data_IF_763399576923
#
_entry.id   IF_763399576923
#
_cell.length_a   1.000
_cell.length_b   1.000
_cell.length_c   1.000
_cell.angle_alpha   90.00
_cell.angle_beta   90.00
_cell.angle_gamma   90.00
#
_symmetry.space_group_name_H-M   'P 1'
#
loop_
_entity.id
_entity.type
_entity.pdbx_description
1 polymer ?
#
# COMPACT_ATOMS: atom_id res chain seq x y z
N UNK A 1 8.14 -9.25 5.64
CA UNK A 1 9.11 -9.82 4.50
C UNK A 1 9.09 -8.50 3.33
N UNK A 2 10.44 -7.86 3.62
CA UNK A 2 10.73 -6.84 2.52
C UNK A 2 11.06 -6.65 1.53
N UNK A 3 10.52 -6.28 0.43
CA UNK A 3 10.63 -6.38 -1.25
C UNK A 3 11.55 -5.34 -1.44
N UNK A 4 13.42 -5.82 -1.46
CA UNK A 4 14.30 -4.58 -2.18
C UNK A 4 14.39 -4.91 -3.53
N UNK A 5 13.82 -3.48 -4.36
CA UNK A 5 13.75 -3.38 -5.28
C UNK A 5 14.63 -2.26 -5.44
N UNK A 6 15.86 -3.02 -6.71
CA UNK A 6 16.75 -1.57 -7.21
C UNK A 6 16.36 -1.13 -8.07
N UNK A 7 16.11 0.60 -7.39
CA UNK A 7 15.73 1.57 -8.62
C UNK A 7 16.55 1.80 -9.40
N UNK A 8 16.95 1.38 -11.03
CA UNK A 8 17.57 1.11 -12.17
C UNK A 8 17.20 2.85 -12.48
N UNK A 9 18.09 4.01 -12.62
CA UNK A 9 17.64 5.27 -13.07
C UNK A 9 18.44 5.04 -14.59
N UNK A 10 17.42 5.35 -15.96
CA UNK A 10 18.12 5.65 -17.01
C UNK A 10 18.41 6.90 -17.52
N UNK A 11 19.66 6.92 -18.50
CA UNK A 11 19.57 8.34 -18.92
C UNK A 11 19.71 8.30 -20.21
N UNK A 12 18.84 9.21 -20.93
CA UNK A 12 18.54 9.09 -22.69
C UNK A 12 19.91 10.17 -22.82
N UNK A 13 20.70 9.92 -23.89
CA UNK A 13 21.67 10.79 -24.64
C UNK A 13 21.06 11.51 -25.51
N UNK A 14 20.14 11.03 -26.34
CA UNK A 14 19.51 12.10 -27.82
C UNK A 14 18.37 12.60 -26.68
N UNK A 15 17.18 11.89 -25.86
CA UNK A 15 16.85 13.19 -25.13
C UNK A 15 16.89 14.23 -24.34
N UNK A 16 18.42 13.72 -23.80
CA UNK A 16 19.15 14.47 -22.50
C UNK A 16 17.89 14.36 -21.32
N UNK A 17 17.34 13.37 -21.38
CA UNK A 17 16.46 13.19 -19.93
C UNK A 17 16.61 11.53 -19.04
N UNK A 18 16.63 12.02 -18.23
CA UNK A 18 16.55 10.63 -17.08
C UNK A 18 15.14 10.19 -16.70
N UNK A 19 14.95 8.66 -16.95
CA UNK A 19 14.18 8.30 -16.45
C UNK A 19 14.50 7.18 -15.80
N UNK A 20 13.46 6.59 -14.85
CA UNK A 20 13.34 5.08 -14.23
C UNK A 20 12.59 4.02 -14.51
N UNK A 21 13.23 2.97 -14.55
CA UNK A 21 12.24 1.76 -15.21
C UNK A 21 11.09 1.60 -14.41
N UNK A 22 10.00 1.66 -15.70
CA UNK A 22 8.15 1.47 -15.41
C UNK A 22 8.60 0.01 -14.89
N UNK A 23 8.37 -0.75 -13.53
CA UNK A 23 8.24 -2.42 -13.60
C UNK A 23 6.93 -2.12 -13.09
N UNK A 24 6.25 -3.22 -13.18
CA UNK A 24 4.71 -3.76 -12.89
C UNK A 24 4.38 -3.78 -10.77
N UNK A 25 5.82 -4.09 -10.60
CA UNK A 25 5.49 -4.63 -9.14
C UNK A 25 5.70 -3.03 -8.12
N UNK A 26 6.19 -2.14 -8.80
CA UNK A 26 6.31 -0.94 -8.10
C UNK A 26 5.86 1.11 -9.21
N UNK A 27 5.10 1.35 -8.53
CA UNK A 27 4.49 2.52 -8.99
C UNK A 27 5.71 3.52 -9.76
N UNK A 28 5.48 4.39 -10.60
CA UNK A 28 6.50 5.77 -10.34
C UNK A 28 6.54 6.41 -9.71
N UNK A 29 8.01 6.60 -8.94
CA UNK A 29 7.61 7.59 -7.42
C UNK A 29 7.53 6.83 -6.19
N UNK A 30 7.20 5.46 -6.51
CA UNK A 30 7.11 4.60 -4.81
C UNK A 30 7.92 3.58 -4.42
N UNK A 31 8.41 4.03 -3.22
CA UNK A 31 9.36 3.15 -2.63
C UNK A 31 8.82 1.50 -2.32
N UNK A 32 7.60 1.29 -1.92
CA UNK A 32 6.95 0.35 -1.26
C UNK A 32 5.56 -0.45 -3.02
N UNK A 33 5.96 -1.61 -2.67
CA UNK A 33 5.22 -2.38 -4.20
C UNK A 33 3.72 -2.36 -3.84
N UNK A 34 3.30 -2.39 -4.96
CA UNK A 34 1.87 -2.41 -5.12
C UNK A 34 1.11 -3.89 -4.01
N UNK A 35 1.82 -4.81 -4.02
CA UNK A 35 1.59 -5.73 -3.08
C UNK A 35 1.22 -5.48 -1.88
N UNK A 36 2.34 -4.90 -1.39
CA UNK A 36 2.81 -4.35 0.02
C UNK A 36 1.06 -3.11 0.35
N UNK A 37 0.87 -2.63 -0.95
CA UNK A 37 -0.11 -1.10 -0.44
C UNK A 37 -1.30 -2.20 -0.41
N UNK A 38 -1.73 -3.14 -1.25
CA UNK A 38 -2.99 -3.90 -1.51
C UNK A 38 -2.89 -4.74 0.29
N UNK A 39 -1.74 -5.54 0.56
CA UNK A 39 -1.94 -5.96 1.78
C UNK A 39 -2.26 -5.03 2.89
N UNK A 40 -1.54 -3.79 2.67
CA UNK A 40 -1.58 -3.21 4.20
C UNK A 40 -3.59 -2.32 3.86
N UNK A 41 -3.79 -2.09 2.56
CA UNK A 41 -5.52 -2.13 2.83
C UNK A 41 -6.31 -2.74 2.85
N UNK A 42 -6.09 -4.02 2.49
CA UNK A 42 -6.73 -5.47 3.35
C UNK A 42 -6.47 -5.74 4.95
N UNK A 43 -5.21 -5.60 5.21
CA UNK A 43 -5.75 -5.44 6.33
C UNK A 43 -5.81 -4.19 7.64
N UNK A 44 -5.99 -3.22 7.22
CA UNK A 44 -6.86 -2.54 7.12
C UNK A 44 -8.33 -2.35 7.65
N UNK A 45 -8.83 -3.22 6.31
CA UNK A 45 -10.31 -3.28 5.80
C UNK A 45 -10.77 -4.44 7.15
N UNK A 46 -10.19 -5.43 7.30
CA UNK A 46 -9.99 -6.12 8.42
C UNK A 46 -10.30 -5.61 9.82
N UNK A 47 -9.04 -5.14 9.96
CA UNK A 47 -9.03 -3.98 11.43
C UNK A 47 -10.37 -3.64 11.33
N UNK A 48 -10.93 -2.92 10.88
CA UNK A 48 -12.08 -2.59 11.06
C UNK A 48 -13.39 -2.44 10.18
N UNK A 49 -13.92 -4.02 10.09
CA UNK A 49 -15.62 -3.71 10.93
C UNK A 49 -16.04 -3.63 11.98
N UNK A 50 -16.97 -2.27 12.34
CA UNK A 50 -17.38 -1.27 13.48
C UNK A 50 -17.98 -2.47 14.42
N UNK A 51 -19.65 -3.39 12.86
CA UNK A 51 -20.07 -4.24 13.16
C UNK A 51 -19.71 -5.13 14.38
N UNK A 52 -18.27 -5.45 13.91
CA UNK A 52 -17.60 -6.72 14.21
C UNK A 52 -16.91 -6.52 15.62
N UNK A 53 -16.20 -5.23 16.16
CA UNK A 53 -15.71 -4.93 17.23
C UNK A 53 -16.63 -4.63 17.86
N UNK A 54 -17.86 -3.91 17.75
CA UNK A 54 -19.19 -3.63 18.43
C UNK A 54 -19.44 -5.40 19.04
N UNK A 55 -19.89 -6.32 17.77
CA UNK A 55 -19.89 -7.44 18.64
C UNK A 55 -19.16 -8.15 19.74
N UNK A 56 -18.23 -8.40 19.19
CA UNK A 56 -16.75 -8.65 19.85
C UNK A 56 -16.52 -8.18 21.66
N UNK A 57 -16.89 -7.02 21.59
CA UNK A 57 -17.41 -6.10 22.85
C UNK A 57 -18.47 -6.33 23.60
N UNK A 58 -19.48 -6.46 22.97
CA UNK A 58 -21.14 -6.81 23.72
C UNK A 58 -21.41 -5.26 23.67
N UNK A 59 -21.44 -4.72 23.12
CA UNK A 59 -21.63 -3.22 23.04
C UNK A 59 -22.21 -3.13 21.50
N UNK A 60 -23.27 -1.95 21.58
CA UNK A 60 -23.62 -1.61 19.91
C UNK A 60 -22.72 -1.39 19.40
N UNK A 61 -23.14 -1.06 17.94
CA UNK A 61 -22.24 -0.79 16.94
C UNK A 61 -22.05 1.07 17.40
N UNK A 62 -22.93 1.37 17.69
CA UNK A 62 -22.82 2.86 18.28
C UNK A 62 -22.18 2.92 19.74
N UNK A 63 -21.88 2.14 20.33
CA UNK A 63 -20.51 2.50 21.44
C UNK A 63 -19.30 2.17 21.03
N UNK A 64 -18.73 1.85 19.69
CA UNK A 64 -17.51 1.33 19.57
C UNK A 64 -17.54 2.22 18.24
N UNK A 65 -18.42 3.03 17.73
CA UNK A 65 -18.42 4.18 17.01
C UNK A 65 -17.59 5.88 17.77
N UNK A 66 -18.31 5.69 19.22
CA UNK A 66 -17.99 6.50 20.06
C UNK A 66 -16.91 7.60 20.37
#
# INVERSE_FOLDING_TARGET
MILMVKKQRFFCKHCESTFMAKTPIVDKGCFISNDVKRSIVLNLCETKSMDLIAREHCVSPSSVAR
#
